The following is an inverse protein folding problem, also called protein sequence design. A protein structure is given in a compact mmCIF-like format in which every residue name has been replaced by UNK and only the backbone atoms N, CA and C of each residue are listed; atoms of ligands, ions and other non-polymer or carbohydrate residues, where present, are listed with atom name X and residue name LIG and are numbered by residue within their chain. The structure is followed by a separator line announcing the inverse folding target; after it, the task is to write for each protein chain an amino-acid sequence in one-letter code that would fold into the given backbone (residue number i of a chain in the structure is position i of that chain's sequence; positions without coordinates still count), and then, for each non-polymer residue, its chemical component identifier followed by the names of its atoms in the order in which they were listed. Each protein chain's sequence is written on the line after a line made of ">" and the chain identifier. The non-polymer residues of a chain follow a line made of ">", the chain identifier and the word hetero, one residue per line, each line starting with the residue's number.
data_IF_992201888887
#
_entry.id   IF_992201888887
#
_cell.length_a   1.000
_cell.length_b   1.000
_cell.length_c   1.000
_cell.angle_alpha   90.00
_cell.angle_beta   90.00
_cell.angle_gamma   90.00
#
_symmetry.space_group_name_H-M   'P 1'
#
loop_
_entity.id
_entity.type
_entity.pdbx_description
1 polymer ?
#
# COMPACT_ATOMS: atom_id res chain seq x y z
N UNK A 1 -25.83 10.93 -30.97
CA UNK A 1 -26.14 12.00 -29.76
C UNK A 1 -25.23 11.72 -28.66
N UNK A 2 -23.48 13.18 -28.72
CA UNK A 2 -23.10 12.72 -27.30
C UNK A 2 -23.34 13.60 -26.51
N UNK A 3 -23.32 13.17 -25.21
CA UNK A 3 -23.81 13.86 -23.71
C UNK A 3 -22.87 14.77 -24.38
N UNK A 4 -23.31 16.12 -24.06
CA UNK A 4 -22.52 17.65 -24.14
C UNK A 4 -21.67 17.23 -22.56
N UNK A 5 -20.35 17.11 -22.82
CA UNK A 5 -19.53 17.61 -21.25
C UNK A 5 -20.00 18.37 -20.40
N UNK A 6 -20.68 18.27 -19.32
CA UNK A 6 -21.00 19.17 -18.91
C UNK A 6 -20.39 19.59 -17.69
N UNK A 7 -19.55 20.71 -17.60
CA UNK A 7 -18.48 20.99 -16.64
C UNK A 7 -18.55 21.38 -15.18
N UNK A 8 -19.89 20.92 -14.67
CA UNK A 8 -20.47 21.06 -13.94
C UNK A 8 -20.66 19.79 -13.29
N UNK A 9 -20.85 18.60 -13.97
CA UNK A 9 -20.79 17.50 -13.21
C UNK A 9 -19.03 16.93 -13.49
N UNK A 10 -18.31 17.70 -14.42
CA UNK A 10 -16.86 17.45 -14.01
C UNK A 10 -16.13 18.14 -12.82
N UNK A 11 -16.66 19.63 -12.12
CA UNK A 11 -15.98 20.02 -11.44
C UNK A 11 -16.75 19.40 -9.81
N UNK A 12 -17.78 18.17 -10.09
CA UNK A 12 -18.63 17.64 -9.11
C UNK A 12 -17.76 16.64 -8.63
N UNK A 13 -17.29 16.19 -9.48
CA UNK A 13 -16.42 14.61 -9.86
C UNK A 13 -15.18 15.32 -9.11
N UNK A 14 -14.63 16.09 -9.87
CA UNK A 14 -13.31 16.35 -8.89
C UNK A 14 -13.00 16.49 -7.30
N UNK A 15 -14.52 17.61 -7.12
CA UNK A 15 -14.07 17.70 -5.42
C UNK A 15 -14.32 16.66 -4.77
N UNK A 16 -15.65 15.59 -5.10
CA UNK A 16 -15.66 14.49 -4.53
C UNK A 16 -14.36 13.56 -4.55
N UNK A 17 -14.16 13.74 -5.49
CA UNK A 17 -12.62 12.57 -5.31
C UNK A 17 -11.38 13.32 -4.57
N UNK A 18 -11.27 14.58 -4.83
CA UNK A 18 -10.54 15.26 -4.00
C UNK A 18 -10.77 15.27 -2.26
N UNK A 19 -12.01 15.35 -1.99
CA UNK A 19 -12.60 15.21 -0.74
C UNK A 19 -12.22 13.58 0.04
N UNK A 20 -12.55 12.80 -1.33
CA UNK A 20 -12.41 11.23 -1.18
C UNK A 20 -10.73 11.27 -0.81
N UNK A 21 -9.91 11.52 -1.32
CA UNK A 21 -8.54 11.48 -1.30
C UNK A 21 -8.18 12.06 0.12
N UNK A 22 -8.59 12.92 0.55
CA UNK A 22 -8.21 13.72 1.88
C UNK A 22 -8.47 13.07 2.88
N UNK A 23 -9.87 12.31 2.90
CA UNK A 23 -10.15 11.12 4.00
C UNK A 23 -9.48 10.27 4.11
N UNK A 24 -9.22 9.74 3.09
CA UNK A 24 -8.22 8.52 2.64
C UNK A 24 -6.88 9.02 3.25
N UNK A 25 -6.21 9.90 2.76
CA UNK A 25 -5.01 10.13 3.37
C UNK A 25 -5.06 10.25 5.05
N UNK A 26 -5.96 11.10 5.51
CA UNK A 26 -6.05 10.83 7.23
C UNK A 26 -6.11 9.92 7.81
N UNK A 27 -6.82 8.93 6.80
CA UNK A 27 -7.31 7.33 7.39
C UNK A 27 -6.16 6.75 7.56
N UNK A 28 -5.08 6.42 6.14
CA UNK A 28 -3.82 6.05 6.01
C UNK A 28 -3.17 6.67 7.41
N UNK A 29 -2.87 7.49 7.27
CA UNK A 29 -2.00 7.87 8.93
C UNK A 29 -2.50 7.77 10.12
N UNK A 30 -3.70 7.60 10.36
CA UNK A 30 -4.39 6.93 11.63
C UNK A 30 -4.26 5.57 12.19
N UNK A 31 -4.14 4.91 10.96
CA UNK A 31 -4.11 3.58 11.29
C UNK A 31 -2.27 3.46 11.21
N UNK A 32 -1.86 4.05 9.91
CA UNK A 32 -0.20 4.00 10.25
C UNK A 32 0.36 4.01 11.84
N UNK A 33 -0.25 5.26 12.55
CA UNK A 33 -0.01 5.10 13.77
C UNK A 33 -0.55 4.61 15.06
N UNK A 34 -1.63 4.01 14.85
CA UNK A 34 -2.35 2.68 15.39
C UNK A 34 -1.13 1.44 15.33
N UNK A 35 -0.58 1.54 14.29
CA UNK A 35 0.16 0.09 13.98
C UNK A 35 1.53 -0.23 14.84
N UNK A 36 2.18 1.75 14.79
CA UNK A 36 3.20 1.58 15.35
C UNK A 36 2.74 1.72 17.17
N UNK A 37 1.57 2.41 17.34
CA UNK A 37 1.66 2.55 18.59
C UNK A 37 1.38 1.24 19.67
N UNK A 38 0.69 -0.18 18.45
CA UNK A 38 0.12 -1.16 19.18
C UNK A 38 1.83 -2.08 18.87
N UNK A 39 2.53 -1.29 17.87
CA UNK A 39 4.49 -2.61 18.08
C UNK A 39 4.74 -1.67 19.64
N UNK A 40 4.71 -0.52 19.99
CA UNK A 40 5.18 0.07 20.89
C UNK A 40 4.63 -0.90 22.62
N UNK A 41 2.95 -0.69 22.32
CA UNK A 41 2.58 -1.78 23.18
C UNK A 41 3.13 -3.18 23.19
N UNK A 42 3.33 -4.03 22.52
CA UNK A 42 3.94 -5.52 22.22
C UNK A 42 5.30 -5.08 22.75
N UNK A 43 6.18 -4.11 22.64
CA UNK A 43 7.79 -4.66 22.94
C UNK A 43 7.59 -5.00 24.56
N UNK A 44 6.21 -3.78 25.66
CA UNK A 44 6.08 -4.13 27.02
C UNK A 44 5.72 -5.03 27.17
N UNK A 45 4.68 -5.82 26.43
CA UNK A 45 3.94 -6.90 27.19
C UNK A 45 5.16 -7.88 26.82
N UNK A 46 4.90 -9.04 27.87
CA UNK A 46 5.61 -10.26 28.26
C UNK A 46 5.57 -11.72 26.78
N UNK A 47 6.42 -12.18 26.88
CA UNK A 47 6.34 -13.26 25.22
C UNK A 47 5.20 -14.19 25.39
N UNK A 48 4.89 -14.29 26.96
CA UNK A 48 3.54 -15.44 27.42
C UNK A 48 2.08 -15.06 26.57
N UNK A 49 2.04 -13.69 26.42
CA UNK A 49 0.72 -13.02 26.03
C UNK A 49 0.67 -13.40 24.39
N UNK A 50 1.97 -13.50 23.46
CA UNK A 50 1.97 -14.12 22.21
C UNK A 50 2.21 -14.95 21.98
N UNK A 51 1.94 -16.38 22.87
CA UNK A 51 2.27 -18.44 22.47
C UNK A 51 0.96 -18.76 22.45
N UNK A 52 1.03 -19.25 21.40
CA UNK A 52 0.00 -20.52 20.99
C UNK A 52 0.30 -21.62 21.35
N UNK A 53 -0.55 -21.61 22.55
CA UNK A 53 -0.55 -23.32 23.21
C UNK A 53 -1.07 -24.40 22.16
N UNK A 54 -1.15 -25.70 22.13
CA UNK A 54 -1.91 -26.62 21.60
C UNK A 54 -3.41 -26.41 22.22
N UNK A 55 -3.88 -26.08 23.33
CA UNK A 55 -5.07 -26.17 23.83
C UNK A 55 -5.44 -24.48 23.42
N UNK A 56 -4.97 -23.43 23.16
CA UNK A 56 -5.61 -22.75 22.11
C UNK A 56 -6.02 -22.57 20.59
N UNK A 57 -4.89 -23.49 20.31
CA UNK A 57 -4.87 -23.87 18.83
C UNK A 57 -5.98 -25.15 18.90
N UNK A 58 -7.32 -24.89 18.53
CA UNK A 58 -8.54 -25.78 18.14
C UNK A 58 -8.13 -26.34 16.91
N UNK A 59 -9.36 -27.72 17.40
CA UNK A 59 -8.39 -28.70 15.68
C UNK A 59 -8.93 -27.76 14.53
N UNK A 60 -8.31 -27.61 13.92
CA UNK A 60 -8.32 -26.82 12.37
C UNK A 60 -8.42 -28.32 11.48
N UNK A 61 -9.60 -28.96 11.15
CA UNK A 61 -9.41 -29.88 10.40
C UNK A 61 -9.48 -29.53 8.95
N UNK A 62 -8.84 -29.55 8.23
CA UNK A 62 -8.75 -29.20 6.53
C UNK A 62 -9.16 -30.47 5.74
N UNK A 63 -10.48 -30.49 5.58
CA UNK A 63 -10.57 -31.51 4.99
C UNK A 63 -10.81 -31.48 3.27
N UNK A 64 -9.63 -31.72 2.51
CA UNK A 64 -9.43 -31.91 1.31
C UNK A 64 -10.14 -33.11 0.85
N UNK A 65 -11.58 -32.90 0.49
CA UNK A 65 -12.28 -33.90 0.13
C UNK A 65 -12.48 -35.09 0.00
N UNK A 66 -12.07 -34.84 1.18
CA UNK A 66 -12.95 -36.56 2.17
C UNK A 66 -11.60 -37.81 2.06
N UNK A 67 -9.91 -37.63 1.76
CA UNK A 67 -9.42 -38.43 1.49
C UNK A 67 -8.26 -37.76 2.64
N UNK A 68 -7.73 -36.81 2.74
CA UNK A 68 -7.10 -36.44 3.80
C UNK A 68 -7.79 -35.52 5.11
N UNK A 69 -7.58 -36.05 5.80
CA UNK A 69 -7.48 -35.12 7.43
C UNK A 69 -6.52 -34.77 7.57
N UNK A 70 -5.97 -33.60 7.39
CA UNK A 70 -4.78 -32.93 8.00
C UNK A 70 -4.79 -32.37 9.60
N UNK A 71 -4.81 -33.04 10.70
CA UNK A 71 -4.41 -32.41 11.57
C UNK A 71 -3.54 -31.25 12.19
N UNK A 72 -3.62 -29.97 12.02
CA UNK A 72 -2.89 -28.99 12.08
C UNK A 72 -1.84 -29.04 13.43
N UNK A 73 -2.55 -29.57 14.73
CA UNK A 73 -1.69 -29.67 16.34
C UNK A 73 -0.57 -31.09 15.68
N UNK A 74 -0.95 -31.74 14.68
CA UNK A 74 0.15 -32.78 14.60
C UNK A 74 1.59 -32.27 13.71
N UNK A 75 1.73 -31.30 13.28
CA UNK A 75 2.49 -30.59 12.70
C UNK A 75 3.50 -29.42 13.38
N UNK A 76 2.59 -28.79 14.30
CA UNK A 76 3.26 -27.53 15.60
C UNK A 76 3.74 -28.84 16.73
N UNK A 77 4.53 -29.45 16.99
CA UNK A 77 5.06 -30.11 17.91
C UNK A 77 5.32 -29.15 19.26
N UNK A 78 5.32 -27.76 19.22
CA UNK A 78 6.01 -26.61 20.21
C UNK A 78 5.03 -25.34 19.98
N UNK A 79 5.21 -25.04 21.63
CA UNK A 79 4.09 -23.84 21.87
C UNK A 79 4.81 -22.36 20.64
N UNK A 80 4.39 -21.86 20.04
CA UNK A 80 4.58 -20.98 18.53
C UNK A 80 4.57 -19.59 19.50
N UNK A 81 5.97 -18.77 19.44
CA UNK A 81 6.20 -17.45 20.13
C UNK A 81 5.87 -16.44 18.92
N UNK A 82 4.86 -15.86 18.44
CA UNK A 82 4.60 -15.22 17.49
C UNK A 82 4.56 -13.67 17.84
N UNK A 83 5.37 -13.18 19.17
CA UNK A 83 5.72 -12.01 19.67
C UNK A 83 6.54 -11.07 18.38
N UNK A 84 7.41 -11.83 17.85
CA UNK A 84 8.20 -11.60 16.73
C UNK A 84 7.52 -10.69 15.47
N UNK A 85 6.82 -11.95 15.27
CA UNK A 85 5.62 -11.28 13.96
C UNK A 85 5.22 -10.65 14.16
N UNK A 86 4.55 -10.47 15.48
CA UNK A 86 3.46 -9.34 15.18
C UNK A 86 4.14 -8.24 15.62
N UNK A 87 5.58 -8.18 16.26
CA UNK A 87 6.06 -6.53 15.77
C UNK A 87 7.12 -6.06 14.50
N UNK A 88 7.27 -7.39 13.64
CA UNK A 88 8.01 -7.19 12.45
C UNK A 88 6.62 -6.50 12.10
N UNK A 89 5.40 -7.20 11.58
CA UNK A 89 4.23 -6.80 11.10
C UNK A 89 4.12 -4.83 11.74
N UNK A 90 3.99 -4.66 12.96
CA UNK A 90 3.48 -3.83 13.34
C UNK A 90 4.42 -2.61 13.03
N UNK A 91 5.78 -2.66 13.16
CA UNK A 91 6.28 -1.49 12.19
C UNK A 91 6.86 -1.60 10.98
N UNK A 92 6.65 -2.71 10.20
CA UNK A 92 6.93 -2.99 8.58
C UNK A 92 5.10 -2.27 7.63
N UNK A 93 4.07 -2.31 8.27
CA UNK A 93 3.10 -1.59 7.86
C UNK A 93 2.96 -0.47 7.81
N UNK A 94 3.19 0.32 8.60
CA UNK A 94 3.39 1.80 8.77
C UNK A 94 4.53 2.34 7.82
N UNK A 95 5.02 1.33 6.88
CA UNK A 95 6.19 2.13 5.91
C UNK A 95 5.22 2.46 4.38
N UNK A 96 4.47 0.97 4.35
CA UNK A 96 3.63 0.83 2.96
C UNK A 96 2.59 1.95 3.24
N UNK A 97 2.16 2.61 4.67
CA UNK A 97 1.08 3.62 5.10
C UNK A 97 2.07 4.69 4.36
N UNK A 98 3.25 4.97 4.88
CA UNK A 98 4.07 6.10 4.80
C UNK A 98 3.79 6.48 2.85
N UNK A 99 4.22 5.53 2.01
CA UNK A 99 4.50 5.06 0.52
C UNK A 99 2.82 6.09 0.21
N UNK A 100 1.86 5.37 0.70
CA UNK A 100 0.18 5.27 0.17
C UNK A 100 -0.10 6.57 0.43
N UNK A 101 0.17 7.34 1.76
CA UNK A 101 -0.06 8.55 2.07
C UNK A 101 0.59 9.32 1.21
N UNK A 102 1.91 8.95 0.63
CA UNK A 102 2.93 9.98 -0.30
C UNK A 102 2.45 9.97 -1.37
N UNK A 103 1.25 8.98 -2.23
CA UNK A 103 0.57 8.62 -3.20
C UNK A 103 -0.43 9.64 -2.75
N UNK A 104 -1.55 9.82 -2.08
CA UNK A 104 -2.44 10.49 -1.70
C UNK A 104 -2.31 12.00 -1.63
N UNK A 105 -1.29 12.17 -1.16
CA UNK A 105 -1.11 13.45 -0.66
C UNK A 105 -0.81 14.63 -2.32
N UNK A 106 -0.25 13.88 -3.23
CA UNK A 106 0.13 14.21 -4.73
C UNK A 106 -0.95 13.98 -5.37
N UNK A 107 -1.55 13.32 -4.85
CA UNK A 107 -2.76 13.12 -5.94
C UNK A 107 -4.01 13.89 -5.06
N UNK A 108 -4.34 14.09 -3.96
CA UNK A 108 -5.00 15.88 -3.66
C UNK A 108 -4.64 17.54 -4.13
N UNK A 109 -3.11 17.01 -4.38
CA UNK A 109 -2.58 18.54 -5.47
C UNK A 109 -2.95 18.44 -6.39
N UNK A 110 -2.93 17.22 -7.13
CA UNK A 110 -3.31 16.92 -8.66
C UNK A 110 -4.79 17.31 -9.05
N UNK A 111 -5.57 16.35 -7.93
CA UNK A 111 -7.16 16.85 -8.11
C UNK A 111 -7.37 18.24 -7.85
N UNK A 112 -6.83 19.32 -6.59
CA UNK A 112 -6.86 20.46 -6.55
C UNK A 112 -7.12 21.40 -7.42
N UNK A 113 -5.37 21.25 -8.07
CA UNK A 113 -5.57 22.00 -9.51
C UNK A 113 -6.28 21.78 -10.69
N UNK A 114 -6.78 21.00 -10.76
CA UNK A 114 -7.99 20.45 -11.90
C UNK A 114 -9.38 20.87 -11.67
N UNK A 115 -9.86 21.32 -10.21
CA UNK A 115 -10.85 22.53 -10.06
C UNK A 115 -10.83 24.14 -10.69
N UNK A 116 -9.41 24.24 -10.54
CA UNK A 116 -9.18 25.11 -11.19
C UNK A 116 -9.14 25.58 -12.94
N UNK A 117 -9.20 24.64 -13.56
CA UNK A 117 -8.89 23.81 -14.64
C UNK A 117 -7.55 24.38 -15.54
N UNK A 118 -6.76 24.01 -14.68
CA UNK A 118 -4.91 24.23 -14.48
C UNK A 118 -4.15 22.58 -14.66
N UNK A 119 -4.63 21.72 -15.84
CA UNK A 119 -4.19 20.55 -15.29
C UNK A 119 -2.23 20.49 -15.46
N UNK A 120 -2.52 21.20 -16.54
CA UNK A 120 -0.81 21.81 -17.04
C UNK A 120 -0.18 22.44 -16.21
N UNK A 121 0.43 22.28 -14.83
CA UNK A 121 1.34 23.32 -14.36
C UNK A 121 2.37 22.56 -13.77
N UNK A 122 3.49 23.09 -14.17
CA UNK A 122 5.15 22.41 -13.27
C UNK A 122 4.85 21.86 -12.31
N UNK A 123 3.92 21.92 -11.41
CA UNK A 123 3.35 21.81 -9.97
C UNK A 123 2.71 20.04 -10.04
N UNK A 124 2.50 19.76 -11.05
CA UNK A 124 1.26 18.89 -11.51
C UNK A 124 2.50 18.06 -12.02
N UNK A 125 3.08 18.25 -13.15
CA UNK A 125 4.64 17.72 -13.09
C UNK A 125 5.10 16.84 -12.58
N UNK A 126 5.55 17.83 -11.36
CA UNK A 126 5.98 17.29 -9.82
C UNK A 126 5.80 16.57 -9.31
N UNK A 127 4.26 16.42 -8.87
CA UNK A 127 3.67 15.69 -8.61
C UNK A 127 3.15 14.02 -9.13
N UNK A 128 3.15 14.06 -10.59
CA UNK A 128 2.69 12.74 -10.96
C UNK A 128 4.39 12.13 -11.09
N UNK A 129 5.30 12.65 -11.29
CA UNK A 129 6.85 12.04 -11.32
C UNK A 129 6.96 11.79 -9.69
N UNK A 130 6.42 12.27 -8.81
CA UNK A 130 6.43 11.61 -7.22
C UNK A 130 5.62 10.57 -7.56
N UNK A 131 4.43 10.57 -7.86
CA UNK A 131 3.64 9.57 -7.24
C UNK A 131 4.24 8.20 -8.47
N UNK A 132 4.92 8.79 -9.54
CA UNK A 132 5.23 7.50 -10.21
C UNK A 132 6.33 6.63 -10.01
N UNK A 133 7.14 7.68 -8.96
CA UNK A 133 8.20 7.26 -8.20
C UNK A 133 8.07 5.75 -7.35
N UNK A 134 7.20 6.89 -6.46
CA UNK A 134 6.14 5.80 -5.15
C UNK A 134 5.78 4.50 -6.10
N UNK A 135 5.26 4.77 -6.89
CA UNK A 135 4.52 3.21 -7.43
C UNK A 135 5.92 2.56 -7.44
N UNK A 136 6.79 2.83 -8.58
CA UNK A 136 8.07 2.17 -8.51
C UNK A 136 8.98 1.36 -7.47
N UNK A 137 8.84 2.35 -6.67
CA UNK A 137 9.17 1.84 -5.27
C UNK A 137 8.86 1.04 -4.59
N UNK A 138 7.12 1.33 -4.36
CA UNK A 138 6.10 -0.08 -4.00
C UNK A 138 6.55 -1.70 -4.77
N UNK A 139 6.75 -1.13 -5.84
CA UNK A 139 7.32 -2.70 -6.80
C UNK A 139 8.17 -3.57 -6.14
N UNK A 140 8.86 -2.89 -5.30
CA UNK A 140 10.11 -3.94 -4.40
C UNK A 140 9.74 -3.97 -3.15
N UNK A 141 9.40 -2.68 -2.52
CA UNK A 141 9.31 -2.29 -1.22
C UNK A 141 7.97 -3.41 -0.45
N UNK A 142 7.14 -3.52 -1.14
CA UNK A 142 5.65 -4.44 -0.93
C UNK A 142 6.53 -5.80 -0.55
N UNK A 143 6.26 -6.25 -1.98
CA UNK A 143 7.18 -8.04 -1.44
C UNK A 143 8.39 -7.91 -0.97
N UNK A 144 9.23 -7.11 -0.15
CA UNK A 144 10.32 -6.88 0.57
C UNK A 144 9.41 -7.41 2.11
N UNK A 145 8.79 -6.56 2.04
CA UNK A 145 7.89 -6.36 3.27
C UNK A 145 7.36 -7.46 4.15
N UNK A 146 6.23 -8.15 2.68
CA UNK A 146 5.27 -9.50 3.01
C UNK A 146 6.43 -10.62 2.77
N UNK A 147 7.55 -10.50 2.54
CA UNK A 147 8.85 -11.84 2.16
C UNK A 147 9.68 -11.98 3.87
N UNK A 148 9.66 -10.74 4.23
CA UNK A 148 10.23 -10.40 5.87
C UNK A 148 9.48 -10.43 6.76
N UNK A 149 7.91 -10.61 6.70
CA UNK A 149 6.86 -11.07 7.03
C UNK A 149 6.74 -12.44 7.64
N UNK A 150 6.94 -13.25 6.16
CA UNK A 150 6.51 -14.22 5.81
C UNK A 150 7.86 -15.48 6.45
N UNK A 151 8.67 -14.95 6.50
CA UNK A 151 10.54 -15.77 6.63
C UNK A 151 10.11 -15.38 8.67
N UNK A 152 9.66 -14.33 9.28
CA UNK A 152 9.25 -14.53 10.55
C UNK A 152 8.44 -15.16 10.81
N UNK A 153 7.63 -15.72 10.36
CA UNK A 153 6.01 -16.28 10.63
C UNK A 153 6.97 -17.89 10.69
N UNK A 154 7.53 -18.23 9.22
CA UNK A 154 8.56 -19.50 9.27
C UNK A 154 9.34 -19.67 10.36
N UNK A 155 9.99 -18.62 10.47
CA UNK A 155 11.18 -18.73 12.01
C UNK A 155 10.39 -19.24 13.36
N UNK A 156 9.29 -18.62 13.16
CA UNK A 156 8.34 -18.62 14.66
C UNK A 156 7.81 -20.10 14.63
N UNK A 157 7.39 -20.21 13.44
CA UNK A 157 6.46 -21.89 13.40
C UNK A 157 7.50 -22.98 13.10
N UNK A 158 9.06 -22.88 13.15
CA UNK A 158 9.91 -23.90 13.15
C UNK A 158 9.27 -25.02 11.80
N UNK A 159 8.65 -24.65 10.62
CA UNK A 159 8.59 -25.17 9.48
C UNK A 159 9.25 -24.92 8.32
N UNK A 160 10.35 -26.09 8.80
CA UNK A 160 11.42 -25.70 7.32
C UNK A 160 11.17 -26.29 6.27
N UNK A 161 9.73 -26.52 6.07
CA UNK A 161 9.43 -27.11 4.48
C UNK A 161 9.30 -25.79 3.57
N UNK A 162 8.86 -24.96 4.27
CA UNK A 162 8.50 -23.86 3.93
C UNK A 162 9.51 -22.36 3.58
N UNK A 163 9.46 -21.81 2.08
CA UNK A 163 10.43 -21.09 1.94
C UNK A 163 9.94 -19.69 1.25
N UNK A 164 10.46 -18.61 1.77
CA UNK A 164 9.81 -17.30 1.41
C UNK A 164 10.55 -17.27 0.06
N UNK A 165 9.41 -17.00 -0.89
CA UNK A 165 10.00 -16.31 -2.63
C UNK A 165 9.85 -15.15 -2.22
N UNK A 166 10.81 -14.34 -2.53
CA UNK A 166 10.76 -12.63 -3.10
C UNK A 166 10.10 -12.08 -4.45
N UNK A 167 9.39 -11.71 -4.91
CA UNK A 167 9.17 -11.60 -6.69
C UNK A 167 8.47 -9.93 -6.85
N UNK A 168 9.53 -9.49 -7.62
CA UNK A 168 9.15 -8.10 -7.50
C UNK A 168 7.78 -8.28 -9.17
N UNK A 169 6.65 -6.98 -7.79
CA UNK A 169 5.68 -6.89 -8.61
C UNK A 169 5.77 -6.16 -9.74
N UNK A 170 5.97 -6.72 -11.20
CA UNK A 170 6.09 -6.22 -12.59
C UNK A 170 5.08 -5.19 -12.89
N UNK A 171 4.06 -5.63 -12.21
CA UNK A 171 2.81 -4.86 -12.74
C UNK A 171 2.94 -3.37 -12.26
N UNK A 172 2.89 -3.76 -11.05
CA UNK A 172 3.39 -2.32 -10.23
C UNK A 172 4.66 -1.55 -11.27
N UNK A 173 5.51 -1.91 -11.36
CA UNK A 173 6.94 -1.41 -11.70
C UNK A 173 6.62 -0.86 -13.61
N UNK A 174 5.83 -1.67 -14.00
CA UNK A 174 5.07 -0.99 -15.44
C UNK A 174 4.42 0.12 -15.22
N UNK A 175 3.64 0.06 -14.27
CA UNK A 175 2.32 1.01 -14.13
C UNK A 175 3.34 2.51 -13.78
N UNK A 176 4.40 2.04 -13.02
CA UNK A 176 5.16 3.28 -12.80
C UNK A 176 5.77 3.75 -13.95
N UNK A 177 6.05 2.90 -14.52
CA UNK A 177 6.81 3.72 -15.81
C UNK A 177 5.89 4.50 -16.69
N UNK A 178 4.83 3.68 -16.71
CA UNK A 178 3.98 4.48 -17.72
C UNK A 178 3.70 6.03 -16.93
N UNK A 179 3.44 5.80 -15.82
CA UNK A 179 3.05 7.35 -15.25
C UNK A 179 3.92 8.61 -15.17
N UNK A 180 5.18 7.75 -15.31
CA UNK A 180 6.59 8.58 -15.83
C UNK A 180 6.54 9.28 -17.22
N UNK A 181 6.07 8.07 -18.27
CA UNK A 181 5.85 9.04 -19.36
C UNK A 181 4.83 9.75 -19.23
N UNK A 182 3.80 9.55 -18.59
CA UNK A 182 2.78 10.51 -18.83
C UNK A 182 2.81 11.93 -18.37
N UNK A 183 4.15 11.88 -16.97
CA UNK A 183 4.36 13.03 -16.56
C UNK A 183 5.52 13.55 -17.61
N UNK A 184 5.97 13.19 -18.50
CA UNK A 184 6.26 13.73 -19.58
C UNK A 184 5.77 14.80 -20.79
N UNK A 185 4.27 13.55 -21.06
CA UNK A 185 3.56 14.34 -21.76
C UNK A 185 2.81 15.68 -21.32
N UNK A 186 2.62 15.48 -19.79
CA UNK A 186 1.94 16.55 -19.01
C UNK A 186 3.07 17.88 -19.19
N UNK A 187 4.87 17.49 -19.01
CA UNK A 187 5.63 18.18 -19.26
C UNK A 187 5.77 18.98 -20.63
N UNK A 188 5.09 18.13 -21.81
CA UNK A 188 5.39 18.96 -22.99
C UNK A 188 3.89 20.13 -23.19
N UNK A 189 3.04 19.19 -22.66
CA UNK A 189 1.38 20.20 -22.52
C UNK A 189 1.90 21.74 -21.63
N UNK A 190 2.18 21.69 -20.37
CA UNK A 190 3.02 22.62 -19.83
C UNK A 190 3.76 23.54 -21.03
N UNK A 191 4.62 23.25 -22.01
CA UNK A 191 5.14 23.75 -22.00
C UNK A 191 4.15 24.76 -23.54
N UNK A 192 3.80 23.71 -24.18
CA UNK A 192 2.77 24.81 -25.18
C UNK A 192 1.50 25.46 -24.58
N UNK A 193 1.08 24.88 -23.80
CA UNK A 193 0.12 25.77 -22.76
C UNK A 193 1.05 27.45 -22.54
N UNK A 194 2.11 27.61 -22.38
CA UNK A 194 3.17 29.03 -22.16
C UNK A 194 3.04 29.37 -23.57
N UNK A 195 3.71 28.71 -24.48
CA UNK A 195 3.56 29.41 -25.87
C UNK A 195 2.59 30.19 -26.10
N UNK A 196 1.32 29.47 -26.48
CA UNK A 196 0.11 29.84 -26.75
C UNK A 196 0.00 31.20 -25.76
N UNK A 197 0.09 31.02 -24.74
CA UNK A 197 -0.13 32.32 -23.99
C UNK A 197 0.71 33.60 -23.99
N UNK A 198 1.94 33.24 -24.87
CA UNK A 198 2.64 34.31 -25.11
C UNK A 198 2.08 34.66 -26.62
N UNK A 199 1.28 34.36 -27.29
CA UNK A 199 1.32 34.81 -28.84
C UNK A 199 0.25 35.92 -28.70
N UNK A 200 -1.09 35.67 -27.99
CA UNK A 200 -1.76 36.51 -27.46
C UNK A 200 -1.55 37.82 -26.79
#
# INVERSE_FOLDING_TARGET
>A
MGKEFSTEQFKKLISFAAGLTKVMFFGTIIFGSLFIMAGIVVLILDRDWFTVTEAMMGSLTFDFNSAVEINASELIDQDINLKSVVLATCFSIPVIFGLVAVILHYLSRILSSLKDNTPFTNENVKSLKVIAWSIIISSVLVPAVETFIFTMIIHSTGIEQLDSVFSIDLTALFVGFLLLILSHIFNYGTYLQKEYDQTL
#
